data_IF_310480093517
#
_entry.id   IF_310480093517
#
_cell.length_a   1.000
_cell.length_b   1.000
_cell.length_c   1.000
_cell.angle_alpha   90.00
_cell.angle_beta   90.00
_cell.angle_gamma   90.00
#
_symmetry.space_group_name_H-M   'P 1'
#
loop_
_entity.id
_entity.type
_entity.pdbx_description
1 polymer ?
#
# COMPACT_ATOMS: atom_id res chain seq x y z
N UNK A 1 -5.05 -13.62 90.29
CA UNK A 1 -4.36 -12.53 90.11
C UNK A 1 -3.95 -13.28 88.73
N UNK A 2 -4.47 -13.19 87.69
CA UNK A 2 -4.19 -13.35 86.02
C UNK A 2 -3.44 -12.45 85.43
N UNK A 3 -2.81 -12.83 84.67
CA UNK A 3 -1.48 -12.34 83.95
C UNK A 3 -2.18 -12.80 82.52
N UNK A 4 -2.87 -11.61 81.62
CA UNK A 4 -2.56 -12.04 80.42
C UNK A 4 -2.05 -11.46 79.34
N UNK A 5 -1.15 -11.89 78.65
CA UNK A 5 -0.28 -12.18 77.67
C UNK A 5 -1.00 -12.14 76.42
N UNK A 6 -0.55 -10.58 75.50
CA UNK A 6 -1.36 -10.12 74.91
C UNK A 6 -0.86 -10.59 73.61
N UNK A 7 -0.84 -11.35 72.23
CA UNK A 7 -0.28 -12.45 71.38
C UNK A 7 -0.15 -11.10 70.07
N UNK A 8 1.14 -10.42 70.37
CA UNK A 8 1.11 -9.25 69.34
C UNK A 8 2.16 -9.24 68.07
N UNK A 9 2.57 -10.89 67.88
CA UNK A 9 3.52 -11.08 66.74
C UNK A 9 2.80 -11.76 65.22
N UNK A 10 1.49 -11.69 65.22
CA UNK A 10 1.39 -12.04 63.50
C UNK A 10 0.79 -11.65 62.79
N UNK A 11 0.32 -10.17 63.60
CA UNK A 11 -0.34 -9.42 62.29
C UNK A 11 0.64 -8.68 61.30
N UNK A 12 2.08 -8.31 61.32
CA UNK A 12 2.62 -7.95 60.82
C UNK A 12 3.51 -8.33 59.77
N UNK A 13 3.57 -9.89 59.12
CA UNK A 13 3.95 -10.47 58.35
C UNK A 13 3.07 -10.67 57.35
N UNK A 14 1.39 -10.51 57.62
CA UNK A 14 0.41 -10.55 56.71
C UNK A 14 0.46 -9.12 55.58
N UNK A 15 0.77 -8.02 56.49
CA UNK A 15 0.56 -6.40 55.56
C UNK A 15 2.00 -6.55 54.65
N UNK A 16 3.16 -6.92 54.87
CA UNK A 16 4.20 -7.15 53.68
C UNK A 16 4.13 -7.94 52.39
N UNK A 17 3.27 -8.78 52.77
CA UNK A 17 2.81 -10.09 51.80
C UNK A 17 1.66 -9.18 51.05
N UNK A 18 0.69 -8.34 50.99
CA UNK A 18 -0.53 -7.80 50.65
C UNK A 18 0.22 -6.27 49.87
N UNK A 19 1.62 -6.01 50.56
CA UNK A 19 2.14 -4.94 50.31
C UNK A 19 3.33 -5.06 49.14
N UNK A 20 3.40 -6.45 48.56
CA UNK A 20 4.57 -6.42 47.77
C UNK A 20 3.74 -7.61 46.24
N UNK A 21 2.39 -7.86 47.05
CA UNK A 21 1.62 -8.30 46.05
C UNK A 21 0.88 -6.91 44.97
N UNK A 22 0.68 -5.93 46.01
CA UNK A 22 0.23 -4.83 45.21
C UNK A 22 1.34 -4.28 44.53
N UNK A 23 2.50 -4.11 44.97
CA UNK A 23 3.64 -3.40 44.45
C UNK A 23 3.84 -4.07 42.85
N UNK A 24 3.77 -5.66 42.55
CA UNK A 24 3.87 -6.54 41.47
C UNK A 24 2.67 -6.05 40.63
N UNK A 25 1.35 -5.95 41.53
CA UNK A 25 0.03 -5.15 40.14
C UNK A 25 0.54 -4.40 39.59
N UNK A 26 0.81 -2.95 40.42
CA UNK A 26 1.37 -1.49 39.87
C UNK A 26 2.47 -1.68 38.89
N UNK A 27 3.28 -2.26 38.59
CA UNK A 27 4.51 -2.98 38.15
C UNK A 27 3.62 -3.19 36.55
N UNK A 28 2.69 -4.75 36.65
CA UNK A 28 2.48 -4.93 35.16
C UNK A 28 1.06 -4.16 34.78
N UNK A 29 0.50 -3.15 35.56
CA UNK A 29 -0.28 -2.69 34.64
C UNK A 29 0.42 -1.32 34.25
N UNK A 30 1.63 -0.87 34.96
CA UNK A 30 2.36 0.27 33.61
C UNK A 30 2.76 -0.06 32.06
N UNK A 31 2.66 -1.64 31.91
CA UNK A 31 3.82 -2.18 30.60
C UNK A 31 1.87 -1.84 29.73
N UNK A 32 0.92 -2.29 30.59
CA UNK A 32 -0.59 -2.51 29.65
C UNK A 32 -0.71 -1.53 28.70
N UNK A 33 -0.87 -0.22 30.05
CA UNK A 33 -1.47 1.16 29.91
C UNK A 33 -0.24 1.68 28.39
N UNK A 34 1.00 1.61 28.81
CA UNK A 34 1.60 2.13 28.07
C UNK A 34 1.58 1.49 26.16
N UNK A 35 1.32 0.06 26.14
CA UNK A 35 0.84 -0.60 25.19
C UNK A 35 -0.43 -0.25 24.51
N UNK A 36 -1.19 0.05 25.45
CA UNK A 36 -2.84 0.28 25.20
C UNK A 36 -2.26 1.81 24.33
N UNK A 37 -1.76 2.21 24.81
CA UNK A 37 -2.02 4.38 24.62
C UNK A 37 -0.97 4.00 23.28
N UNK A 38 0.02 3.58 23.25
CA UNK A 38 1.05 3.26 21.39
C UNK A 38 0.12 2.36 20.47
N UNK A 39 -0.95 1.19 21.09
CA UNK A 39 -1.99 0.87 20.21
C UNK A 39 -2.86 1.89 19.74
N UNK A 40 -3.57 2.83 20.77
CA UNK A 40 -4.49 3.66 20.20
C UNK A 40 -3.84 4.74 19.14
N UNK A 41 -2.64 5.55 18.69
CA UNK A 41 -1.80 5.79 18.18
C UNK A 41 -1.75 5.30 17.20
N UNK A 42 -1.57 4.05 16.81
CA UNK A 42 -1.22 3.20 15.82
C UNK A 42 -2.70 3.56 15.02
N UNK A 43 -3.77 2.85 15.85
CA UNK A 43 -4.81 2.78 15.45
C UNK A 43 -5.47 3.78 14.62
N UNK A 44 -5.28 5.62 15.55
CA UNK A 44 -5.30 6.60 14.77
C UNK A 44 -4.73 6.58 13.14
N UNK A 45 -3.55 6.38 12.86
CA UNK A 45 -2.48 6.28 12.19
C UNK A 45 -3.41 5.68 10.74
N UNK A 46 -3.49 4.58 11.31
CA UNK A 46 -3.59 3.45 10.35
C UNK A 46 -5.08 3.91 9.69
N UNK A 47 -6.28 4.47 10.59
CA UNK A 47 -7.37 4.11 10.09
C UNK A 47 -7.95 5.99 9.72
N UNK A 48 -7.08 6.89 10.27
CA UNK A 48 -7.13 8.45 10.00
C UNK A 48 -6.51 9.02 8.61
N UNK A 49 -5.43 8.87 8.14
CA UNK A 49 -4.43 8.97 7.68
C UNK A 49 -4.74 9.36 6.44
N UNK A 50 -5.22 8.22 5.76
CA UNK A 50 -5.57 8.23 4.82
C UNK A 50 -6.58 9.39 3.66
N UNK A 51 -7.64 9.93 4.91
CA UNK A 51 -8.69 10.84 4.51
C UNK A 51 -8.18 12.19 4.29
N UNK A 52 -7.28 12.14 5.47
CA UNK A 52 -6.50 13.98 5.36
C UNK A 52 -5.77 13.57 3.74
N UNK A 53 -5.14 12.91 4.30
CA UNK A 53 -4.40 13.09 2.57
C UNK A 53 -4.71 13.09 1.00
N UNK A 54 -5.88 12.24 1.25
CA UNK A 54 -6.41 11.46 -0.13
C UNK A 54 -7.70 13.17 -0.45
N UNK A 55 -8.07 13.84 0.58
CA UNK A 55 -8.87 15.21 0.38
C UNK A 55 -8.31 16.19 0.09
N UNK A 56 -6.37 16.19 0.16
CA UNK A 56 -5.55 17.37 0.01
C UNK A 56 -6.14 17.97 -1.48
N UNK A 57 -5.42 19.25 -1.51
CA UNK A 57 -5.56 19.82 -2.79
C UNK A 57 -3.65 19.94 -2.82
N UNK A 58 -3.34 20.08 -2.19
CA UNK A 58 -1.92 20.71 -2.40
C UNK A 58 -0.73 19.22 -2.11
N UNK A 59 -0.40 18.66 -3.33
CA UNK A 59 0.58 17.45 -3.23
C UNK A 59 1.71 17.55 -3.28
N UNK A 60 2.03 18.95 -3.05
CA UNK A 60 3.22 19.56 -2.77
C UNK A 60 4.04 19.40 -1.59
N UNK A 61 2.48 20.07 -0.47
CA UNK A 61 2.33 19.90 1.24
C UNK A 61 2.60 18.16 1.58
N UNK A 62 2.04 17.48 0.64
CA UNK A 62 1.57 16.00 1.19
C UNK A 62 2.58 15.11 0.92
N UNK A 63 3.47 15.54 -0.07
CA UNK A 63 4.93 15.23 -0.72
C UNK A 63 6.10 15.32 0.29
N UNK A 64 6.04 16.27 1.07
CA UNK A 64 6.93 16.69 2.09
C UNK A 64 7.02 15.81 3.60
N UNK A 65 5.15 15.97 3.96
CA UNK A 65 4.45 15.60 5.12
C UNK A 65 5.12 14.16 5.17
N UNK A 66 4.52 13.58 3.69
CA UNK A 66 4.74 11.60 3.87
C UNK A 66 5.81 11.34 4.31
N UNK A 67 7.12 11.55 4.23
CA UNK A 67 8.18 10.77 4.93
C UNK A 67 8.33 10.80 6.16
N UNK A 68 8.07 12.04 7.07
CA UNK A 68 7.87 12.08 7.89
C UNK A 68 7.17 11.09 9.00
N UNK A 69 5.77 10.90 8.23
CA UNK A 69 4.72 9.81 8.37
C UNK A 69 4.93 8.75 8.05
N UNK A 70 5.42 8.36 7.55
CA UNK A 70 5.54 6.82 7.00
C UNK A 70 6.85 6.49 8.42
N UNK A 71 7.97 7.45 8.64
CA UNK A 71 9.22 7.19 9.61
C UNK A 71 8.80 6.99 11.23
N UNK A 72 7.06 7.43 10.96
CA UNK A 72 6.34 7.71 12.40
C UNK A 72 5.82 6.26 12.63
N UNK A 73 5.26 5.81 11.58
CA UNK A 73 4.73 4.67 11.64
C UNK A 73 5.73 3.74 11.62
N UNK A 74 6.82 3.77 11.28
CA UNK A 74 7.52 2.42 11.63
C UNK A 74 8.25 2.54 12.73
N UNK A 75 8.62 3.87 13.50
CA UNK A 75 9.00 3.85 14.77
C UNK A 75 7.90 3.29 15.69
N UNK A 76 6.76 3.68 15.48
CA UNK A 76 5.75 3.01 15.79
C UNK A 76 5.29 1.12 16.00
N UNK A 77 5.49 0.88 14.81
CA UNK A 77 5.57 -0.79 14.70
C UNK A 77 7.14 -1.31 15.21
N UNK A 78 8.48 -0.84 15.45
CA UNK A 78 9.29 -1.23 16.39
C UNK A 78 8.70 -1.55 17.79
N UNK A 79 7.94 -0.89 18.46
CA UNK A 79 6.94 -1.06 19.24
C UNK A 79 6.05 -1.72 19.50
N UNK A 80 5.33 -2.11 18.34
CA UNK A 80 3.84 -2.43 17.89
C UNK A 80 4.23 -3.74 17.39
N UNK A 81 5.21 -4.40 17.23
CA UNK A 81 5.47 -5.21 15.36
C UNK A 81 4.11 -5.57 15.09
N UNK A 82 3.86 -6.18 15.86
CA UNK A 82 2.35 -6.89 15.58
C UNK A 82 0.94 -6.20 15.37
N UNK A 83 1.36 -5.11 15.23
CA UNK A 83 -0.05 -4.45 14.67
C UNK A 83 -0.26 -4.24 13.34
N UNK A 84 -1.71 -5.74 13.01
CA UNK A 84 -1.87 -5.31 11.32
C UNK A 84 -1.93 -4.71 10.61
N UNK A 85 -3.18 -3.90 11.33
CA UNK A 85 -3.70 -2.83 10.52
C UNK A 85 -2.11 -0.92 10.07
N UNK A 86 -1.66 -1.62 10.82
CA UNK A 86 0.08 0.17 10.89
C UNK A 86 0.66 -0.28 9.88
N UNK A 87 0.96 -2.35 10.07
CA UNK A 87 1.46 -2.76 8.85
C UNK A 87 1.27 -2.70 7.72
N UNK A 88 -0.30 -2.79 7.60
CA UNK A 88 -1.17 -2.54 6.06
C UNK A 88 -0.75 -1.26 5.87
N UNK A 89 -1.21 -0.17 6.41
CA UNK A 89 -1.08 1.27 6.24
C UNK A 89 0.45 1.65 5.86
N UNK A 90 1.41 0.97 6.74
CA UNK A 90 2.83 1.16 6.54
C UNK A 90 3.35 1.23 5.06
N UNK A 91 2.69 -0.26 4.37
CA UNK A 91 3.15 -0.58 3.40
C UNK A 91 1.95 0.62 1.99
N UNK A 92 0.89 0.55 2.23
CA UNK A 92 0.01 1.25 1.36
C UNK A 92 0.60 2.57 1.43
N UNK A 93 1.27 3.36 2.61
CA UNK A 93 2.15 4.95 2.56
C UNK A 93 3.23 4.76 2.03
N UNK A 94 4.30 3.64 1.84
CA UNK A 94 4.92 3.60 0.83
C UNK A 94 5.56 3.00 -0.62
N UNK A 95 3.98 2.51 -0.68
CA UNK A 95 3.82 2.62 -2.20
C UNK A 95 3.28 3.58 -3.12
N UNK A 96 2.30 4.51 -2.28
CA UNK A 96 1.73 5.64 -2.91
C UNK A 96 2.89 6.65 -2.71
N UNK A 97 3.48 6.27 -1.93
CA UNK A 97 4.76 7.80 -1.93
C UNK A 97 5.85 7.44 -3.31
N UNK A 98 5.72 6.23 -3.22
CA UNK A 98 6.96 5.89 -4.14
C UNK A 98 6.43 5.76 -5.57
N UNK A 99 5.29 5.70 -5.63
CA UNK A 99 4.54 5.89 -6.85
C UNK A 99 4.16 8.05 -7.65
N UNK A 100 3.69 8.50 -6.17
CA UNK A 100 3.37 9.84 -6.74
C UNK A 100 4.67 10.62 -6.05
N UNK A 101 5.24 10.46 -5.76
CA UNK A 101 6.45 11.49 -5.33
C UNK A 101 8.18 11.21 -5.40
N UNK A 102 8.00 9.61 -6.13
CA UNK A 102 9.65 9.20 -6.39
C UNK A 102 8.96 9.10 -7.76
N UNK A 103 8.39 8.03 -8.43
CA UNK A 103 8.12 8.01 -9.91
C UNK A 103 8.04 8.70 -10.93
N UNK A 104 6.87 9.64 -10.03
CA UNK A 104 6.37 10.43 -11.55
C UNK A 104 7.27 11.54 -11.67
N UNK A 105 7.63 12.07 -10.53
CA UNK A 105 9.00 13.47 -11.15
C UNK A 105 9.67 12.95 -11.97
N UNK A 106 10.38 11.48 -11.97
CA UNK A 106 11.24 11.01 -12.35
C UNK A 106 10.88 10.86 -13.65
N UNK A 107 9.42 10.77 -14.26
CA UNK A 107 9.39 10.68 -15.91
C UNK A 107 10.44 11.98 -16.42
N UNK A 108 10.07 13.23 -16.41
CA UNK A 108 10.90 14.36 -16.85
C UNK A 108 12.35 14.23 -17.04
N UNK A 109 12.91 13.32 -16.02
CA UNK A 109 14.39 12.91 -15.75
C UNK A 109 15.03 12.09 -17.40
N UNK A 110 13.31 11.46 -17.30
CA UNK A 110 13.91 10.20 -18.88
C UNK A 110 14.53 10.73 -19.55
N UNK A 111 14.23 12.00 -20.17
CA UNK A 111 14.41 12.48 -21.43
C UNK A 111 15.66 13.56 -21.61
N UNK A 112 15.96 14.01 -19.95
CA UNK A 112 16.83 14.64 -20.14
C UNK A 112 18.34 14.34 -19.38
N UNK A 113 18.15 13.46 -18.37
CA UNK A 113 18.82 12.64 -17.88
C UNK A 113 18.93 11.35 -17.50
N UNK A 114 19.22 10.64 -18.23
CA UNK A 114 19.08 9.01 -18.18
C UNK A 114 19.98 8.34 -16.61
N UNK A 115 20.65 8.93 -16.31
CA UNK A 115 21.13 8.66 -14.89
C UNK A 115 21.10 8.67 -13.95
N UNK A 116 20.36 10.17 -13.58
CA UNK A 116 19.30 10.52 -12.75
C UNK A 116 18.05 9.83 -12.70
N UNK A 117 17.62 9.21 -14.18
CA UNK A 117 16.10 9.09 -13.74
C UNK A 117 16.36 7.78 -13.38
N UNK A 118 17.37 6.76 -13.45
CA UNK A 118 17.79 5.73 -13.38
C UNK A 118 18.11 5.46 -11.49
N UNK A 119 18.97 6.21 -11.11
CA UNK A 119 18.59 6.35 -9.23
C UNK A 119 17.30 6.67 -9.01
N UNK A 120 17.04 7.47 -9.01
CA UNK A 120 15.39 7.65 -8.87
C UNK A 120 14.47 6.50 -9.04
N UNK A 121 14.94 5.82 -9.97
CA UNK A 121 14.04 4.49 -10.01
C UNK A 121 14.61 3.31 -9.05
N UNK A 122 15.96 3.24 -8.70
CA UNK A 122 16.65 2.52 -7.51
C UNK A 122 16.11 3.11 -6.62
N UNK A 123 15.64 4.19 -5.77
CA UNK A 123 15.30 4.70 -4.97
C UNK A 123 13.78 3.96 -4.66
N UNK A 124 13.01 4.01 -5.67
CA UNK A 124 11.82 3.75 -5.65
C UNK A 124 11.35 2.63 -5.39
N UNK A 125 12.70 1.50 -6.24
CA UNK A 125 12.71 0.04 -6.45
C UNK A 125 12.80 -0.34 -4.76
N UNK A 126 13.39 -0.04 -4.16
CA UNK A 126 13.94 0.00 -2.46
C UNK A 126 12.91 0.70 -1.74
N UNK A 127 11.87 1.52 -1.91
CA UNK A 127 10.78 1.88 -1.31
C UNK A 127 9.74 0.63 -1.07
N UNK A 128 9.68 0.35 -2.26
CA UNK A 128 8.45 -1.12 -2.95
C UNK A 128 8.78 -2.26 -2.22
N UNK A 129 10.21 -2.77 -2.35
CA UNK A 129 10.68 -4.02 -1.25
C UNK A 129 10.97 -3.85 0.05
N UNK A 130 10.56 -2.67 0.49
CA UNK A 130 10.65 -2.03 1.82
C UNK A 130 8.97 -2.00 2.30
N UNK A 131 7.98 -1.51 1.66
CA UNK A 131 6.88 -1.94 1.28
C UNK A 131 6.37 -3.37 1.31
N UNK A 132 6.84 -3.81 0.54
CA UNK A 132 6.21 -5.78 0.23
C UNK A 132 7.00 -5.96 1.59
N UNK A 133 7.89 -6.25 2.59
CA UNK A 133 8.12 -6.44 3.92
C UNK A 133 7.01 -6.36 4.54
N UNK A 134 6.49 -5.45 5.08
CA UNK A 134 5.35 -5.16 5.96
C UNK A 134 4.02 -5.77 5.54
N UNK A 135 3.74 -5.72 4.07
CA UNK A 135 2.59 -6.32 3.66
C UNK A 135 2.60 -8.38 3.64
N UNK A 136 3.88 -8.43 3.50
CA UNK A 136 4.48 -9.87 3.80
C UNK A 136 3.87 -10.29 5.54
N UNK A 137 4.54 -9.36 6.52
CA UNK A 137 4.27 -9.35 7.90
C UNK A 137 2.90 -9.10 8.31
N UNK A 138 2.22 -8.23 7.36
CA UNK A 138 0.47 -8.33 8.17
C UNK A 138 0.31 -9.87 7.61
N UNK A 139 0.59 -10.50 6.91
CA UNK A 139 -0.25 -11.41 5.81
C UNK A 139 0.54 -12.41 6.59
N UNK A 140 1.65 -12.82 7.48
CA UNK A 140 2.13 -14.07 7.95
C UNK A 140 1.42 -14.12 9.70
N UNK A 141 1.01 -12.88 9.98
CA UNK A 141 0.67 -13.06 11.03
C UNK A 141 -0.79 -13.39 11.56
N UNK A 142 -1.61 -13.22 10.45
CA UNK A 142 -2.73 -13.98 10.13
C UNK A 142 -2.46 -15.61 9.65
N UNK A 143 -2.12 -15.51 8.64
CA UNK A 143 -1.31 -16.86 8.15
C UNK A 143 0.06 -17.41 8.21
N UNK A 144 0.28 -17.93 9.85
CA UNK A 144 1.84 -18.23 10.50
C UNK A 144 2.37 -19.02 9.22
N UNK A 145 3.52 -18.72 8.85
CA UNK A 145 4.16 -19.40 7.87
C UNK A 145 4.22 -19.13 6.19
N UNK A 146 3.54 -18.20 6.35
CA UNK A 146 3.17 -17.34 4.78
C UNK A 146 4.52 -16.34 4.19
N UNK A 147 5.34 -15.99 5.36
CA UNK A 147 6.28 -15.43 4.59
C UNK A 147 7.06 -16.81 3.54
N UNK A 148 7.39 -17.41 3.98
CA UNK A 148 8.34 -19.01 3.10
C UNK A 148 7.14 -19.20 2.67
N UNK A 149 5.79 -19.80 3.16
CA UNK A 149 5.02 -20.51 1.68
C UNK A 149 5.22 -19.85 0.47
N UNK A 150 4.75 -18.49 0.60
CA UNK A 150 4.53 -17.82 -0.56
C UNK A 150 5.61 -17.66 -1.67
N UNK A 151 6.75 -18.24 -1.24
CA UNK A 151 8.16 -18.61 -2.48
C UNK A 151 8.02 -19.97 -2.74
N UNK A 152 7.95 -20.59 -2.06
CA UNK A 152 7.35 -22.00 -2.41
C UNK A 152 6.40 -22.31 -3.17
N UNK A 153 5.18 -22.16 -2.61
CA UNK A 153 4.30 -22.14 -4.01
C UNK A 153 3.04 -21.26 -3.11
N UNK A 154 3.26 -20.24 -4.54
CA UNK A 154 2.33 -19.21 -4.22
C UNK A 154 0.72 -19.45 -3.99
N UNK A 155 0.32 -20.41 -5.28
CA UNK A 155 -0.80 -20.89 -5.17
C UNK A 155 -1.41 -21.46 -4.20
N UNK A 156 -0.62 -22.39 -3.43
CA UNK A 156 -0.75 -22.83 -2.23
C UNK A 156 -0.96 -22.29 -1.26
N UNK A 157 0.06 -21.09 -0.41
CA UNK A 157 0.35 -20.03 -0.24
C UNK A 157 -1.45 -19.07 0.13
N UNK A 158 -2.04 -18.93 -0.72
CA UNK A 158 -3.01 -17.87 -0.81
C UNK A 158 -4.49 -18.36 -1.15
N UNK A 159 -4.33 -19.53 -0.93
CA UNK A 159 -5.23 -20.86 -0.83
C UNK A 159 -6.68 -20.50 -0.03
N UNK A 160 -5.89 -20.31 1.38
CA UNK A 160 -6.73 -20.81 2.36
C UNK A 160 -7.39 -18.38 3.01
N UNK A 161 -7.07 -17.93 2.21
CA UNK A 161 -6.85 -16.56 2.25
C UNK A 161 -8.57 -15.90 2.25
N UNK A 162 -9.03 -14.91 2.78
CA UNK A 162 -10.22 -14.46 3.19
C UNK A 162 -10.45 -13.02 3.05
N UNK A 163 -11.87 -12.70 2.99
CA UNK A 163 -12.27 -11.36 2.25
C UNK A 163 -11.48 -10.05 2.82
N UNK A 164 -11.11 -10.40 4.28
CA UNK A 164 -10.44 -9.55 5.60
C UNK A 164 -8.45 -9.38 5.10
N UNK A 165 -7.90 -10.26 4.18
CA UNK A 165 -7.35 -10.17 3.93
C UNK A 165 -6.57 -9.49 2.49
N UNK A 166 -7.82 -9.30 2.16
CA UNK A 166 -7.80 -8.61 0.48
C UNK A 166 -6.81 -6.88 0.79
N UNK A 167 -6.94 -6.31 1.67
CA UNK A 167 -6.38 -4.64 1.84
C UNK A 167 -4.98 -5.33 1.86
N UNK A 168 -4.35 -6.65 2.74
CA UNK A 168 -3.00 -6.77 2.85
C UNK A 168 -2.40 -7.35 1.46
N UNK A 169 -3.33 -8.34 1.15
CA UNK A 169 -2.95 -9.14 -0.38
C UNK A 169 -2.88 -7.85 -1.67
N UNK A 170 -3.85 -7.10 -1.64
CA UNK A 170 -3.59 -5.47 -2.22
C UNK A 170 -2.48 -4.94 -2.46
N UNK A 171 -1.84 -4.07 -1.18
CA UNK A 171 -0.27 -3.52 -0.84
C UNK A 171 0.43 -4.32 -1.21
N UNK A 172 0.65 -6.03 -0.70
CA UNK A 172 1.49 -6.93 -0.80
C UNK A 172 1.71 -6.81 -1.95
N UNK A 173 1.13 -7.30 -3.38
CA UNK A 173 0.92 -6.91 -4.46
C UNK A 173 1.36 -6.15 -5.53
N UNK A 174 0.82 -5.00 -5.07
CA UNK A 174 1.12 -3.54 -5.82
C UNK A 174 3.16 -3.73 -5.36
N UNK A 175 3.08 -3.81 -4.40
CA UNK A 175 4.30 -3.35 -4.03
C UNK A 175 5.44 -3.89 -4.36
N UNK A 176 5.04 -5.32 -4.98
CA UNK A 176 5.64 -6.17 -5.32
C UNK A 176 6.39 -5.83 -6.80
N UNK A 177 4.81 -5.92 -7.53
CA UNK A 177 4.96 -5.47 -9.11
C UNK A 177 5.45 -4.58 -9.24
N UNK A 178 5.10 -3.49 -8.53
CA UNK A 178 5.91 -2.02 -8.35
C UNK A 178 7.43 -2.06 -8.29
N UNK A 179 7.71 -2.91 -7.42
CA UNK A 179 9.38 -3.10 -7.35
C UNK A 179 10.01 -3.74 -8.42
N UNK A 180 9.39 -4.47 -9.36
CA UNK A 180 9.76 -5.44 -10.23
C UNK A 180 9.35 -4.42 -11.74
N UNK A 181 8.66 -3.35 -11.79
CA UNK A 181 8.56 -2.41 -12.61
C UNK A 181 9.72 -1.61 -12.35
N UNK A 182 10.38 -1.39 -11.11
CA UNK A 182 11.38 0.05 -11.48
C UNK A 182 12.31 -1.07 -11.07
N UNK A 183 12.10 -1.89 -11.28
CA UNK A 183 14.19 -2.81 -11.34
C UNK A 183 13.92 -3.34 -12.40
N UNK A 184 13.35 -2.79 -13.31
CA UNK A 184 13.88 -3.28 -15.00
C UNK A 184 15.55 -4.05 -15.47
N UNK A 185 16.02 -5.02 -15.30
CA UNK A 185 16.80 -5.89 -15.59
C UNK A 185 17.13 -6.64 -14.63
N UNK A 186 16.56 -6.62 -13.24
CA UNK A 186 16.86 -7.46 -12.05
C UNK A 186 15.99 -8.66 -12.14
N UNK A 187 16.61 -9.57 -12.25
CA UNK A 187 16.02 -10.77 -13.18
C UNK A 187 15.52 -11.88 -12.04
N UNK A 188 16.25 -11.64 -10.78
CA UNK A 188 15.97 -12.09 -9.73
C UNK A 188 14.12 -11.50 -9.25
N UNK A 189 14.37 -10.15 -9.25
CA UNK A 189 12.58 -9.87 -8.92
C UNK A 189 11.37 -10.68 -10.29
N UNK A 190 12.19 -10.01 -11.09
CA UNK A 190 10.98 -10.95 -13.05
C UNK A 190 10.33 -12.26 -12.75
N UNK A 191 11.51 -12.89 -11.63
CA UNK A 191 11.52 -14.48 -11.33
C UNK A 191 10.00 -14.32 -10.06
N UNK A 192 9.73 -13.37 -9.62
CA UNK A 192 8.67 -13.40 -8.50
C UNK A 192 7.41 -12.83 -9.04
N UNK A 193 6.85 -12.99 -10.87
CA UNK A 193 6.02 -12.44 -11.49
C UNK A 193 4.63 -13.36 -10.84
N UNK A 194 5.02 -15.02 -11.12
CA UNK A 194 4.31 -15.83 -10.48
C UNK A 194 3.40 -15.71 -8.92
N UNK A 195 3.93 -15.04 -8.34
CA UNK A 195 3.65 -15.07 -6.70
C UNK A 195 2.98 -13.41 -7.00
N UNK A 196 3.41 -12.59 -7.64
CA UNK A 196 2.61 -11.69 -8.06
C UNK A 196 1.35 -11.43 -8.49
N UNK A 197 1.25 -12.94 -9.52
CA UNK A 197 0.15 -13.24 -10.06
C UNK A 197 -1.01 -13.60 -8.49
N UNK A 198 -0.95 -14.52 -8.07
CA UNK A 198 -1.61 -15.35 -7.55
C UNK A 198 -1.72 -14.47 -5.83
N UNK A 199 -1.31 -13.45 -5.30
CA UNK A 199 -1.61 -12.47 -4.49
C UNK A 199 -2.81 -11.74 -5.35
N UNK A 200 -2.53 -11.19 -6.43
CA UNK A 200 -3.41 -10.23 -7.23
C UNK A 200 -4.90 -11.03 -7.23
N UNK A 201 -4.94 -12.41 -8.08
CA UNK A 201 -5.82 -13.04 -8.68
C UNK A 201 -6.97 -13.25 -7.24
N UNK A 202 -6.05 -13.40 -6.51
CA UNK A 202 -6.67 -14.46 -4.97
C UNK A 202 -7.71 -12.96 -4.61
N UNK A 203 -7.09 -11.66 -4.17
CA UNK A 203 -7.35 -10.75 -3.85
C UNK A 203 -8.66 -10.13 -4.35
N UNK A 204 -8.68 -10.66 -6.22
CA UNK A 204 -9.76 -9.86 -6.74
C UNK A 204 -10.88 -11.21 -7.07
N UNK A 205 -10.22 -12.62 -6.93
CA UNK A 205 -11.66 -13.58 -6.53
C UNK A 205 -12.26 -13.27 -4.90
N UNK A 206 -11.48 -12.50 -3.92
CA UNK A 206 -12.07 -12.84 -2.87
C UNK A 206 -13.31 -11.30 -2.58
N UNK A 207 -13.42 -10.35 -3.48
CA UNK A 207 -13.36 -8.91 -3.32
C UNK A 207 -13.00 -8.03 -4.78
N UNK A 208 -13.77 -8.28 -5.68
CA UNK A 208 -13.47 -8.00 -7.23
C UNK A 208 -14.21 -6.24 -7.12
N UNK A 209 -14.77 -5.82 -6.05
CA UNK A 209 -15.38 -4.23 -5.97
C UNK A 209 -14.21 -3.84 -5.09
N UNK A 210 -13.16 -4.41 -4.37
CA UNK A 210 -12.58 -3.80 -3.50
C UNK A 210 -11.88 -1.87 -3.75
N UNK A 211 -12.12 -1.12 -2.77
CA UNK A 211 -11.68 0.23 -3.16
C UNK A 211 -11.65 0.88 -3.94
N UNK A 212 -13.13 0.42 -4.82
CA UNK A 212 -13.91 0.99 -6.11
C UNK A 212 -13.52 0.86 -6.98
N UNK A 213 -12.54 -0.33 -7.49
CA UNK A 213 -11.62 -1.04 -8.61
C UNK A 213 -10.57 -0.82 -8.69
N UNK A 214 -9.77 -0.72 -7.48
CA UNK A 214 -8.41 -0.69 -7.55
C UNK A 214 -7.47 -1.95 -7.95
N UNK A 215 -8.16 -3.31 -7.87
CA UNK A 215 -7.61 -4.03 -8.38
C UNK A 215 -7.92 -4.12 -9.48
N UNK A 216 -9.14 -3.64 -10.43
CA UNK A 216 -8.84 -3.72 -11.93
C UNK A 216 -8.05 -2.54 -12.29
N UNK A 217 -7.70 -1.88 -11.60
CA UNK A 217 -7.01 -0.58 -11.89
C UNK A 217 -5.59 -0.97 -12.16
N UNK A 218 -5.38 -2.41 -11.06
CA UNK A 218 -3.66 -3.06 -11.09
C UNK A 218 -3.68 -3.93 -12.12
N UNK A 219 -5.02 -4.78 -13.05
CA UNK A 219 -4.63 -5.49 -14.03
C UNK A 219 -4.71 -4.41 -15.12
N UNK A 220 -5.19 -3.51 -15.38
CA UNK A 220 -5.30 -2.98 -16.67
C UNK A 220 -3.57 -2.53 -17.06
N UNK A 221 -2.53 -2.17 -16.07
CA UNK A 221 -1.15 -2.10 -16.26
C UNK A 221 -0.75 -3.72 -16.31
N UNK A 222 -0.78 -4.80 -16.15
CA UNK A 222 -0.38 -5.52 -15.27
C UNK A 222 -0.92 -6.50 -16.84
N UNK A 223 -2.17 -6.48 -17.05
CA UNK A 223 -2.02 -7.51 -18.61
C UNK A 223 -2.28 -6.89 -19.77
N UNK A 224 -1.49 -5.31 -19.56
CA UNK A 224 -0.76 -4.72 -20.53
C UNK A 224 0.63 -5.06 -20.77
N UNK A 225 1.05 -5.65 -19.69
CA UNK A 225 2.43 -6.18 -19.94
C UNK A 225 2.80 -7.71 -20.34
N UNK A 226 1.73 -8.30 -20.38
CA UNK A 226 1.50 -9.84 -20.44
C UNK A 226 0.93 -9.84 -21.71
N UNK A 227 1.38 -11.01 -22.69
CA UNK A 227 0.63 -12.02 -23.72
C UNK A 227 -0.51 -12.52 -23.30
N UNK A 228 -1.40 -12.49 -24.14
CA UNK A 228 -2.82 -13.56 -23.94
C UNK A 228 -2.25 -15.20 -23.89
N UNK A 229 -1.06 -15.67 -24.14
CA UNK A 229 -0.78 -16.85 -23.83
C UNK A 229 -0.40 -16.95 -22.64
N UNK A 230 0.02 -16.12 -21.97
CA UNK A 230 0.72 -15.82 -20.58
C UNK A 230 -0.60 -15.11 -19.50
N UNK A 231 -1.58 -15.20 -20.22
CA UNK A 231 -3.31 -14.91 -19.60
C UNK A 231 -3.41 -13.27 -19.26
N UNK A 232 -2.57 -12.54 -20.31
CA UNK A 232 -3.13 -10.62 -20.06
C UNK A 232 -3.02 -10.84 -21.51
N UNK A 233 -2.99 -9.48 -22.08
CA UNK A 233 -3.71 -9.15 -23.43
C UNK A 233 -4.77 -8.27 -23.41
N UNK A 234 -5.15 -7.44 -24.92
CA UNK A 234 -6.31 -6.19 -24.71
C UNK A 234 -7.57 -6.62 -24.19
N UNK A 235 -7.94 -7.93 -24.74
CA UNK A 235 -9.79 -8.19 -24.24
C UNK A 235 -9.58 -8.20 -22.68
N UNK A 236 -8.65 -8.75 -21.90
CA UNK A 236 -8.77 -8.34 -20.48
C UNK A 236 -8.44 -7.33 -19.65
N UNK A 237 -7.31 -6.29 -20.27
CA UNK A 237 -7.16 -5.03 -20.08
C UNK A 237 -8.70 -4.10 -20.11
N UNK A 238 -9.16 -4.21 -21.50
CA UNK A 238 -10.36 -3.37 -21.96
C UNK A 238 -11.54 -4.14 -20.77
N UNK A 239 -11.88 -4.90 -20.66
CA UNK A 239 -12.67 -5.47 -19.55
C UNK A 239 -12.15 -5.46 -18.14
N UNK A 240 -10.87 -5.22 -17.55
CA UNK A 240 -10.33 -4.72 -16.42
C UNK A 240 -10.83 -3.07 -16.32
N UNK A 241 -10.49 -2.53 -17.28
CA UNK A 241 -11.15 -0.73 -17.73
C UNK A 241 -12.25 -0.62 -17.43
N UNK A 242 -13.57 -1.12 -18.40
CA UNK A 242 -14.63 -1.10 -18.00
C UNK A 242 -15.12 -1.06 -16.36
N UNK A 243 -14.86 -1.95 -16.01
CA UNK A 243 -14.85 -2.68 -14.36
C UNK A 243 -14.43 -1.53 -13.43
N UNK A 244 -13.61 -0.99 -14.00
CA UNK A 244 -12.72 0.26 -12.92
C UNK A 244 -13.74 1.24 -12.91
N UNK A 245 -14.07 1.75 -14.55
CA UNK A 245 -14.61 2.72 -14.68
C UNK A 245 -15.92 2.30 -13.94
N UNK A 246 -16.70 1.69 -13.89
CA UNK A 246 -17.93 1.27 -13.36
C UNK A 246 -18.17 1.58 -11.93
N UNK A 247 -16.69 0.84 -11.34
CA UNK A 247 -17.04 1.05 -9.87
C UNK A 247 -16.64 2.12 -9.33
N UNK A 248 -15.84 2.66 -9.98
CA UNK A 248 -15.31 4.37 -9.70
C UNK A 248 -16.58 5.23 -9.62
N UNK A 249 -17.73 4.65 -10.26
CA UNK A 249 -18.83 5.74 -11.10
C UNK A 249 -18.42 7.22 -11.05
N UNK A 250 -17.40 7.17 -12.01
CA UNK A 250 -16.42 8.55 -12.72
C UNK A 250 -16.26 9.35 -11.04
N UNK A 251 -15.55 8.67 -10.41
CA UNK A 251 -15.09 9.78 -9.21
C UNK A 251 -13.75 9.52 -9.52
N UNK A 252 -13.13 8.77 -9.89
CA UNK A 252 -11.57 8.42 -10.17
C UNK A 252 -11.49 8.58 -11.87
N UNK A 253 -10.60 9.41 -12.19
CA UNK A 253 -9.79 9.41 -13.65
C UNK A 253 -8.48 8.67 -13.75
N UNK A 254 -8.28 7.88 -12.79
CA UNK A 254 -6.76 6.70 -12.84
C UNK A 254 -7.03 5.83 -14.01
N UNK A 255 -8.42 4.89 -14.57
CA UNK A 255 -8.14 4.34 -15.75
C UNK A 255 -8.25 4.84 -16.49
N UNK A 256 -8.11 6.13 -16.83
CA UNK A 256 -8.02 6.41 -18.09
C UNK A 256 -6.99 6.78 -18.39
N UNK A 257 -5.92 7.51 -17.84
CA UNK A 257 -4.25 7.32 -17.54
C UNK A 257 -3.85 6.26 -18.06
N UNK A 258 -4.06 5.53 -17.37
CA UNK A 258 -3.32 4.07 -17.13
C UNK A 258 -3.77 2.90 -18.13
N UNK A 259 -4.82 3.29 -18.93
CA UNK A 259 -5.42 3.01 -20.40
C UNK A 259 -4.62 3.51 -21.16
N UNK A 260 -4.59 4.47 -21.31
CA UNK A 260 -3.79 5.59 -22.36
C UNK A 260 -2.44 4.99 -22.24
N UNK A 261 -1.48 5.44 -21.42
CA UNK A 261 0.17 5.14 -21.43
C UNK A 261 0.39 3.21 -21.25
N UNK A 262 -0.58 2.58 -20.65
CA UNK A 262 -0.25 1.26 -21.11
C UNK A 262 -0.70 0.40 -21.87
N UNK A 263 -1.85 1.20 -23.08
CA UNK A 263 -2.48 0.28 -23.73
C UNK A 263 -2.07 0.87 -25.15
N UNK A 264 -2.38 2.50 -25.53
CA UNK A 264 -2.61 3.33 -25.95
C UNK A 264 -1.22 3.42 -27.27
N UNK A 265 -0.13 3.48 -26.54
CA UNK A 265 1.08 3.44 -26.68
C UNK A 265 1.52 2.58 -27.22
N UNK A 266 1.62 1.29 -26.68
CA UNK A 266 1.93 -0.14 -27.44
C UNK A 266 0.81 0.08 -28.59
N UNK A 267 -0.22 0.04 -28.68
CA UNK A 267 -1.33 -0.11 -29.58
C UNK A 267 -0.86 1.01 -31.07
N UNK A 268 -0.15 1.87 -30.38
CA UNK A 268 0.04 3.22 -31.51
C UNK A 268 -0.94 3.84 -31.71
N UNK A 269 -1.98 3.90 -30.87
CA UNK A 269 -3.23 4.75 -30.91
C UNK A 269 -3.43 5.70 -30.15
N UNK A 270 -2.62 6.72 -30.72
CA UNK A 270 -2.69 8.14 -31.11
C UNK A 270 -3.73 8.83 -30.58
N UNK A 271 -4.95 8.58 -31.58
CA UNK A 271 -6.21 9.36 -31.32
C UNK A 271 -7.01 8.65 -29.95
N UNK A 272 -6.72 7.48 -29.94
CA UNK A 272 -7.88 6.92 -28.11
C UNK A 272 -6.85 7.81 -26.98
N UNK A 273 -5.71 7.73 -27.10
CA UNK A 273 -4.34 8.21 -25.83
C UNK A 273 -5.19 9.55 -25.44
N UNK A 274 -4.98 10.35 -27.07
CA UNK A 274 -4.92 12.21 -26.73
C UNK A 274 -6.76 12.33 -25.90
N UNK A 275 -7.81 11.30 -26.71
CA UNK A 275 -8.84 11.26 -26.21
C UNK A 275 -9.23 11.39 -24.54
N UNK A 276 -8.41 10.24 -24.21
CA UNK A 276 -8.44 10.11 -22.72
C UNK A 276 -7.89 10.77 -21.51
N UNK A 277 -6.59 11.34 -22.20
CA UNK A 277 -6.03 12.14 -21.40
C UNK A 277 -6.41 13.49 -21.41
N UNK A 278 -6.82 14.05 -22.07
CA UNK A 278 -7.85 15.54 -22.74
C UNK A 278 -9.42 15.31 -21.66
N UNK A 279 -9.72 14.17 -21.77
CA UNK A 279 -10.79 13.64 -20.54
C UNK A 279 -10.67 13.82 -19.40
N UNK A 280 -8.99 13.30 -18.98
CA UNK A 280 -8.76 13.19 -17.15
C UNK A 280 -8.26 14.63 -17.25
N UNK A 281 -7.64 15.63 -17.88
CA UNK A 281 -7.78 17.00 -18.20
C UNK A 281 -8.85 17.52 -17.67
N UNK A 282 -9.98 17.32 -18.63
CA UNK A 282 -11.03 18.21 -18.20
C UNK A 282 -12.38 17.75 -16.89
N UNK A 283 -11.84 17.02 -16.28
CA UNK A 283 -12.14 16.18 -15.06
C UNK A 283 -12.12 17.45 -13.77
N UNK A 284 -13.36 17.56 -13.13
CA UNK A 284 -12.92 18.94 -12.09
C UNK A 284 -12.95 17.63 -10.70
N UNK A 285 -11.32 17.96 -10.44
CA UNK A 285 -11.11 17.34 -9.03
C UNK A 285 -11.52 17.51 -7.39
N UNK A 286 -12.25 19.00 -7.85
CA UNK A 286 -12.71 19.22 -6.40
C UNK A 286 -14.23 18.43 -5.52
N UNK A 287 -14.56 18.05 -7.42
CA UNK A 287 -15.89 17.17 -6.76
C UNK A 287 -16.40 16.26 -6.00
N UNK A 288 -15.19 15.26 -6.36
CA UNK A 288 -14.85 14.18 -4.97
C UNK A 288 -13.83 13.89 -4.17
N UNK A 289 -13.74 15.52 -2.53
CA UNK A 289 -13.04 15.10 -1.98
C UNK A 289 -11.56 14.06 -1.56
N UNK A 290 -12.35 12.90 -1.63
CA UNK A 290 -12.09 11.16 -1.10
C UNK A 290 -11.15 10.87 -2.49
N UNK A 291 -11.02 11.44 -3.49
CA UNK A 291 -10.52 11.07 -4.36
C UNK A 291 -9.49 12.44 -4.90
N UNK A 292 -9.13 13.63 -4.15
CA UNK A 292 -8.75 14.87 -4.73
C UNK A 292 -7.23 14.64 -5.59
N UNK A 293 -6.83 14.43 -4.39
CA UNK A 293 -5.36 14.09 -4.74
C UNK A 293 -4.41 13.17 -5.80
N UNK A 294 -5.65 11.67 -5.21
CA UNK A 294 -5.19 10.93 -6.39
C UNK A 294 -5.65 11.57 -8.03
N UNK A 295 -6.47 12.50 -8.33
CA UNK A 295 -6.99 12.58 -9.62
C UNK A 295 -6.33 14.10 -9.64
N UNK A 296 -5.62 14.60 -8.99
CA UNK A 296 -4.52 16.14 -9.05
C UNK A 296 -3.63 15.39 -9.88
N UNK A 297 -2.98 14.34 -9.03
CA UNK A 297 -1.71 13.20 -9.25
C UNK A 297 -1.84 12.88 -10.96
N UNK A 298 -3.06 12.55 -11.19
CA UNK A 298 -3.46 11.75 -12.39
C UNK A 298 -3.59 12.80 -13.21
N UNK A 299 -3.87 13.98 -12.84
CA UNK A 299 -4.31 15.08 -14.05
C UNK A 299 -2.61 15.61 -14.24
N UNK A 300 -2.16 15.69 -13.48
CA UNK A 300 -0.53 15.92 -13.80
C UNK A 300 0.37 14.70 -14.56
N UNK A 301 0.14 13.52 -14.35
CA UNK A 301 0.30 12.55 -15.51
C UNK A 301 0.03 12.66 -16.58
N UNK A 302 -1.26 12.96 -17.09
CA UNK A 302 -2.17 13.54 -18.30
C UNK A 302 -1.40 14.74 -19.09
N UNK A 303 -1.24 15.40 -18.51
CA UNK A 303 -0.64 16.77 -18.93
C UNK A 303 0.77 16.24 -19.66
N UNK A 304 1.65 15.94 -18.38
CA UNK A 304 3.08 15.22 -18.89
C UNK A 304 3.04 14.39 -20.22
N UNK A 305 2.30 13.22 -20.14
CA UNK A 305 2.09 12.51 -21.24
C UNK A 305 1.43 13.07 -22.50
N UNK A 306 0.37 14.40 -22.37
CA UNK A 306 0.15 14.61 -23.69
C UNK A 306 1.37 15.63 -24.19
N UNK A 307 2.20 16.36 -23.47
CA UNK A 307 3.15 17.19 -23.34
C UNK A 307 4.02 17.16 -24.08
N UNK A 308 4.46 15.37 -24.04
CA UNK A 308 5.50 14.02 -24.58
C UNK A 308 4.74 13.56 -25.59
N UNK A 309 3.62 13.94 -26.11
CA UNK A 309 3.04 12.57 -26.98
C UNK A 309 3.50 12.45 -28.13
N UNK A 310 4.35 13.20 -28.60
CA UNK A 310 5.02 12.88 -30.16
C UNK A 310 6.54 11.78 -29.88
N UNK A 311 7.17 12.07 -28.66
CA UNK A 311 7.95 11.01 -27.75
C UNK A 311 7.20 9.17 -28.15
N UNK A 312 6.52 9.08 -28.00
CA UNK A 312 5.49 7.90 -27.96
C UNK A 312 5.06 7.34 -29.45
N UNK A 313 4.36 8.48 -30.33
CA UNK A 313 4.15 7.63 -31.22
C UNK A 313 4.76 7.81 -32.49
N UNK A 314 4.80 7.25 -33.34
CA UNK A 314 5.89 7.47 -34.89
C UNK A 314 4.75 8.23 -36.21
#
# INVERSE_FOLDING_TARGET
>A
MNTLTLNYKRCGRKWHVWQGLALCIFLFASCSIKQMAVNSVADSLSAGGTGVFASDDDPELVGEALPFALKSMEAILQATPRHRDLLIATSAGFVQYGHAFVLQPALALENENLQAARKVRERAKRLFLRARQYGIQALDLDHPGFAEAIFADPVAAVKGMQRKDVAALYWTGVAWGSAISAGKGDMSLIGDLPIVTAIMEKALELDPGWHNGALHEFFIVYDSARSEAAGGGPARVEAHFKRAMALSQGRSISPLVLLAESVCIQQQNRQRFEFLLKQSLAFDVSRYPQYRLANIMAQRKARYLLDNVDSFFY
#
